data_IF_512441193865
#
_entry.id   IF_512441193865
#
_cell.length_a   1.000
_cell.length_b   1.000
_cell.length_c   1.000
_cell.angle_alpha   90.00
_cell.angle_beta   90.00
_cell.angle_gamma   90.00
#
_symmetry.space_group_name_H-M   'P 1'
#
loop_
_entity.id
_entity.type
_entity.pdbx_description
1 polymer ?
#
# COMPACT_ATOMS: atom_id res chain seq x y z
N UNK A 1 5.85 9.25 18.35
CA UNK A 1 4.88 9.12 17.73
C UNK A 1 3.84 10.16 17.24
N UNK A 2 3.18 10.26 18.15
CA UNK A 2 2.02 11.68 18.10
C UNK A 2 2.16 12.27 16.46
N UNK A 3 3.62 12.94 16.14
CA UNK A 3 3.33 13.52 15.44
C UNK A 3 3.06 12.59 13.48
N UNK A 4 3.55 11.26 13.70
CA UNK A 4 3.28 10.66 11.93
C UNK A 4 1.81 10.42 12.52
N UNK A 5 1.10 9.95 13.68
CA UNK A 5 -0.48 9.87 13.53
C UNK A 5 -1.02 11.38 13.27
N UNK A 6 0.11 12.32 13.82
CA UNK A 6 -1.11 13.32 13.01
C UNK A 6 -0.62 13.62 11.35
N UNK A 7 0.46 13.59 11.08
CA UNK A 7 0.33 13.50 9.63
C UNK A 7 -0.15 12.29 8.83
N UNK A 8 -0.11 11.44 9.30
CA UNK A 8 -1.22 10.32 8.27
C UNK A 8 -2.70 10.28 8.50
N UNK A 9 -3.11 11.20 9.90
CA UNK A 9 -4.74 11.54 10.01
C UNK A 9 -5.17 12.46 8.78
N UNK A 10 -4.04 13.71 8.70
CA UNK A 10 -4.12 14.45 7.97
C UNK A 10 -4.23 14.48 6.23
N UNK A 11 -3.64 13.24 5.84
CA UNK A 11 -3.37 12.93 4.59
C UNK A 11 -4.84 11.48 4.12
N UNK A 12 -4.74 11.49 5.34
CA UNK A 12 -6.52 10.75 5.12
C UNK A 12 -7.80 11.60 4.95
N UNK A 13 -7.24 12.84 5.78
CA UNK A 13 -8.45 13.37 5.79
C UNK A 13 -8.32 14.06 4.10
N UNK A 14 -7.65 14.90 3.64
CA UNK A 14 -7.02 14.91 2.50
C UNK A 14 -7.96 14.58 1.15
N UNK A 15 -7.79 12.63 1.27
CA UNK A 15 -8.50 11.72 0.72
C UNK A 15 -9.69 11.86 0.72
N UNK A 16 -10.34 12.04 1.77
CA UNK A 16 -11.86 12.07 1.65
C UNK A 16 -12.46 13.32 1.27
N UNK A 17 -11.66 14.64 1.52
CA UNK A 17 -12.35 15.59 0.99
C UNK A 17 -12.06 15.57 -0.42
N UNK A 18 -11.08 14.81 -1.13
CA UNK A 18 -10.93 15.03 -2.28
C UNK A 18 -11.93 14.08 -2.91
N UNK A 19 -12.33 13.14 -2.30
CA UNK A 19 -13.48 12.02 -2.95
C UNK A 19 -14.42 12.95 -3.36
N UNK A 20 -15.10 13.56 -2.03
CA UNK A 20 -16.35 14.04 -1.44
C UNK A 20 -16.23 15.45 -2.93
N UNK A 21 -15.10 15.99 -2.85
CA UNK A 21 -15.25 17.26 -3.75
C UNK A 21 -15.69 16.95 -5.25
N UNK A 22 -15.57 15.44 -5.42
CA UNK A 22 -15.73 14.69 -6.99
C UNK A 22 -16.90 14.43 -7.14
N UNK A 23 -17.18 13.69 -5.74
CA UNK A 23 -18.24 12.94 -6.16
C UNK A 23 -19.61 13.52 -5.46
N UNK A 24 -19.86 14.55 -4.62
CA UNK A 24 -20.89 15.30 -4.07
C UNK A 24 -20.68 16.52 -4.26
N UNK A 25 -19.90 17.22 -4.72
CA UNK A 25 -19.28 18.26 -5.24
C UNK A 25 -19.91 19.17 -4.47
N UNK A 26 -19.71 19.51 -3.11
CA UNK A 26 -19.44 20.66 -1.73
C UNK A 26 -18.76 20.97 -1.49
N UNK A 27 -17.03 20.63 -1.98
CA UNK A 27 -16.23 21.19 -2.03
C UNK A 27 -15.51 22.27 -3.13
N UNK A 28 -15.01 23.58 -2.77
CA UNK A 28 -14.30 24.18 -4.11
C UNK A 28 -12.65 23.42 -4.69
N UNK A 29 -12.92 24.33 -5.35
CA UNK A 29 -11.30 23.87 -6.05
C UNK A 29 -10.24 24.08 -5.07
N UNK A 30 -10.24 25.31 -4.51
CA UNK A 30 -9.06 26.17 -3.25
C UNK A 30 -9.27 24.66 -2.22
N UNK A 31 -10.63 24.69 -1.36
CA UNK A 31 -10.33 23.55 -0.36
C UNK A 31 -9.87 22.57 -0.78
N UNK A 32 -10.13 21.55 -1.85
CA UNK A 32 -9.68 20.63 -2.10
C UNK A 32 -8.04 20.86 -2.64
N UNK A 33 -7.55 22.01 -2.70
CA UNK A 33 -5.81 21.72 -2.99
C UNK A 33 -5.50 22.13 -1.60
N UNK A 34 -6.14 23.13 -1.00
CA UNK A 34 -5.61 23.38 0.45
C UNK A 34 -5.31 21.96 1.40
N UNK A 35 -6.50 21.25 1.21
CA UNK A 35 -6.59 19.52 2.06
C UNK A 35 -5.37 18.77 1.48
N UNK A 36 -4.88 18.66 0.11
CA UNK A 36 -3.96 18.14 -0.56
C UNK A 36 -3.11 18.41 0.09
N UNK A 37 -2.77 20.00 0.56
CA UNK A 37 -1.25 20.22 0.53
C UNK A 37 -0.98 20.00 2.45
N UNK A 38 -1.88 19.94 3.28
CA UNK A 38 -1.98 20.13 4.66
C UNK A 38 -1.81 18.87 4.73
N UNK A 39 -2.03 17.72 3.47
CA UNK A 39 -2.09 16.18 3.99
C UNK A 39 -0.43 15.39 3.52
N UNK A 40 -0.05 16.73 3.02
CA UNK A 40 1.76 16.31 2.19
C UNK A 40 1.19 15.22 1.17
N UNK A 41 0.20 15.41 0.33
CA UNK A 41 0.13 14.41 -0.64
C UNK A 41 -0.71 15.19 -1.89
N UNK A 42 -0.34 14.68 -3.40
CA UNK A 42 -0.94 14.76 -4.82
C UNK A 42 -2.25 14.05 -4.70
N UNK A 43 -2.72 14.45 -5.71
CA UNK A 43 -4.53 13.89 -6.55
C UNK A 43 -3.52 12.23 -6.97
N UNK A 44 -3.00 12.08 -7.32
CA UNK A 44 -2.47 10.77 -7.98
C UNK A 44 -2.30 10.00 -6.78
N UNK A 45 -1.50 10.20 -5.41
CA UNK A 45 -1.67 9.57 -4.32
C UNK A 45 -3.06 9.30 -3.82
N UNK A 46 -3.84 10.39 -3.43
CA UNK A 46 -4.94 10.13 -2.94
C UNK A 46 -5.61 9.56 -3.93
N UNK A 47 -5.84 9.24 -4.69
CA UNK A 47 -6.84 8.22 -5.79
C UNK A 47 -6.14 6.49 -5.48
N UNK A 48 -4.66 6.38 -5.64
CA UNK A 48 -4.17 5.73 -5.33
C UNK A 48 -4.69 5.03 -4.04
N UNK A 49 -4.20 5.32 -2.84
CA UNK A 49 -4.91 5.25 -1.65
C UNK A 49 -6.08 4.89 -1.32
N UNK A 50 -7.39 5.60 -2.28
CA UNK A 50 -8.50 5.55 -2.20
C UNK A 50 -9.17 4.26 -2.91
N UNK A 51 -8.23 3.62 -4.32
CA UNK A 51 -8.87 2.31 -4.59
C UNK A 51 -8.46 1.21 -3.30
N UNK A 52 -6.82 1.59 -2.72
CA UNK A 52 -6.37 0.26 -2.34
C UNK A 52 -7.54 0.41 -0.80
N UNK A 53 -7.92 1.41 -0.23
CA UNK A 53 -8.54 1.47 1.32
C UNK A 53 -9.84 1.16 0.83
N UNK A 54 -10.61 1.45 -0.29
CA UNK A 54 -12.13 1.89 -0.31
C UNK A 54 -12.61 0.83 -1.42
N UNK A 55 -11.92 1.04 -2.46
CA UNK A 55 -12.32 -0.21 -3.18
C UNK A 55 -11.24 -1.40 -4.19
N UNK A 56 -10.41 -2.39 -2.56
CA UNK A 56 -9.81 -2.83 -3.41
C UNK A 56 -10.12 -4.21 -3.83
N UNK A 57 -9.78 -5.07 -5.20
CA UNK A 57 -10.12 -6.50 -5.52
C UNK A 57 -9.78 -7.08 -4.47
N UNK A 58 -9.94 -8.36 -4.09
CA UNK A 58 -9.92 -9.40 -3.66
C UNK A 58 -8.27 -9.40 -3.97
N UNK A 59 -7.40 -9.81 -4.54
CA UNK A 59 -5.86 -10.12 -5.39
C UNK A 59 -4.95 -8.91 -4.60
N UNK A 60 -5.95 -7.15 -4.58
CA UNK A 60 -4.87 -6.48 -4.56
C UNK A 60 -4.84 -6.25 -2.77
N UNK A 61 -5.63 -7.12 -2.10
CA UNK A 61 -5.56 -7.14 -0.38
C UNK A 61 -4.71 -8.10 -0.09
N UNK A 62 -3.79 -8.87 -0.96
CA UNK A 62 -3.35 -10.02 -0.53
C UNK A 62 -2.02 -10.74 -1.44
N UNK A 63 -1.21 -9.24 -1.38
CA UNK A 63 0.00 -9.43 -2.04
C UNK A 63 1.15 -10.47 -1.63
N UNK A 64 0.77 -11.83 -1.35
CA UNK A 64 1.43 -12.68 -0.45
C UNK A 64 2.57 -13.90 -1.64
N UNK A 65 3.85 -13.03 -1.52
CA UNK A 65 4.61 -14.15 -2.71
C UNK A 65 4.35 -15.65 -2.37
N UNK A 66 4.21 -16.87 -3.36
CA UNK A 66 5.16 -17.87 -3.06
C UNK A 66 6.58 -17.83 -2.21
N UNK A 67 6.09 -18.83 -1.37
CA UNK A 67 7.52 -19.35 -0.34
C UNK A 67 8.54 -19.97 -0.78
N UNK A 68 8.39 -20.28 -1.80
CA UNK A 68 9.42 -21.58 -2.44
C UNK A 68 10.23 -22.27 -1.44
N UNK A 69 9.27 -22.89 -0.41
CA UNK A 69 9.12 -23.58 0.04
C UNK A 69 9.66 -25.38 -0.01
N UNK A 70 9.57 -25.55 -1.53
CA UNK A 70 10.40 -26.78 -1.89
C UNK A 70 11.80 -26.50 -2.61
N UNK A 71 12.01 -24.95 -2.69
CA UNK A 71 13.57 -24.95 -2.62
C UNK A 71 14.75 -24.98 -1.09
N UNK A 72 13.73 -24.57 -0.51
CA UNK A 72 13.88 -24.26 1.16
C UNK A 72 14.53 -25.90 1.49
N UNK A 73 14.04 -27.12 0.92
CA UNK A 73 14.34 -28.05 1.33
C UNK A 73 15.64 -28.87 1.09
N UNK A 74 15.75 -28.36 -0.82
CA UNK A 74 16.80 -29.18 -1.40
C UNK A 74 18.46 -28.75 -0.66
N UNK A 75 18.96 -27.61 0.07
CA UNK A 75 19.88 -27.00 0.38
C UNK A 75 20.47 -27.15 1.39
N UNK A 76 20.02 -28.16 1.91
CA UNK A 76 20.60 -29.27 3.19
C UNK A 76 21.43 -30.05 3.87
N UNK A 77 21.85 -31.05 2.39
CA UNK A 77 22.74 -31.97 2.42
C UNK A 77 23.48 -31.59 1.06
N UNK A 78 25.42 -31.85 1.22
CA UNK A 78 25.81 -32.33 0.29
C UNK A 78 25.04 -33.40 -0.64
N UNK A 79 25.12 -33.44 -1.78
CA UNK A 79 24.63 -34.55 -2.42
C UNK A 79 25.91 -35.69 -2.70
N UNK A 80 27.15 -35.30 -2.29
CA UNK A 80 28.39 -36.40 -2.52
C UNK A 80 28.51 -36.61 -1.45
N UNK A 81 27.95 -36.70 0.01
CA UNK A 81 28.28 -37.17 1.30
C UNK A 81 28.41 -38.66 1.16
N UNK A 82 27.55 -39.37 0.06
CA UNK A 82 27.38 -41.10 -0.18
C UNK A 82 28.24 -41.45 -0.85
N UNK A 83 28.70 -40.56 -2.03
CA UNK A 83 29.67 -41.36 -2.91
C UNK A 83 30.45 -42.68 -2.46
N UNK A 84 30.48 -43.64 -2.83
CA UNK A 84 31.53 -44.31 -2.58
C UNK A 84 33.22 -44.26 -3.59
N UNK A 85 33.93 -44.11 -3.05
CA UNK A 85 35.38 -44.04 -4.02
C UNK A 85 35.30 -44.99 -5.02
N UNK A 86 35.80 -44.46 -6.40
CA UNK A 86 36.12 -46.15 -7.54
C UNK A 86 36.94 -46.78 -6.94
#
# INVERSE_FOLDING_TARGET
>A
NEKVVEEVSRKLIAVRVFKRGETVKDYSTDEVKQALASGGTTAEEVEAIFRLTALPTFDERFVVPPLAREQAIEQTLDPFSHKPAA
#
